data_IF_651597598496
#
_entry.id   IF_651597598496
#
_cell.length_a   1.000
_cell.length_b   1.000
_cell.length_c   1.000
_cell.angle_alpha   90.00
_cell.angle_beta   90.00
_cell.angle_gamma   90.00
#
_symmetry.space_group_name_H-M   'P 1'
#
loop_
_entity.id
_entity.type
_entity.pdbx_description
1 polymer ?
#
# COMPACT_ATOMS: atom_id res chain seq x y z
N UNK A 1 -18.83 -14.38 1.74
CA UNK A 1 -18.72 -14.78 0.00
C UNK A 1 -20.01 -15.46 -0.15
N UNK A 2 -20.74 -15.04 -1.72
CA UNK A 2 -21.92 -15.69 -1.88
C UNK A 2 -21.83 -16.83 -2.26
N UNK A 3 -20.49 -17.64 -2.65
CA UNK A 3 -20.30 -18.47 -2.65
C UNK A 3 -18.75 -18.70 -2.52
N UNK A 4 -18.09 -19.91 -2.72
CA UNK A 4 -16.56 -20.21 -2.17
C UNK A 4 -16.54 -20.23 -1.07
N UNK A 5 -15.01 -20.37 -0.38
CA UNK A 5 -14.08 -19.99 0.97
C UNK A 5 -12.91 -19.44 1.05
N UNK A 6 -13.03 -18.86 1.68
CA UNK A 6 -11.83 -17.87 1.98
C UNK A 6 -11.09 -18.63 3.48
N UNK A 7 -9.61 -18.92 3.29
CA UNK A 7 -8.95 -19.12 5.20
C UNK A 7 -8.04 -18.37 4.98
N UNK A 8 -7.93 -17.66 6.36
CA UNK A 8 -7.00 -16.97 6.93
C UNK A 8 -5.80 -17.68 7.52
N UNK A 9 -4.58 -18.08 7.09
CA UNK A 9 -3.71 -18.51 8.35
C UNK A 9 -4.06 -18.25 9.61
N UNK A 10 -3.78 -19.21 10.88
CA UNK A 10 -3.64 -18.52 12.25
C UNK A 10 -3.07 -17.61 12.54
N UNK A 11 -1.64 -17.39 11.79
CA UNK A 11 -0.40 -16.46 12.22
C UNK A 11 -0.27 -15.27 11.61
N UNK A 12 -1.71 -14.90 10.36
CA UNK A 12 -1.47 -13.66 9.73
C UNK A 12 -2.27 -12.34 10.76
N UNK A 13 -1.40 -11.70 10.72
CA UNK A 13 -1.55 -10.22 10.79
C UNK A 13 -1.84 -9.11 9.97
N UNK A 14 -3.17 -8.71 9.83
CA UNK A 14 -3.79 -7.97 8.85
C UNK A 14 -3.26 -6.47 9.66
N UNK A 15 -2.44 -5.89 8.43
CA UNK A 15 -2.62 -4.38 8.96
C UNK A 15 -3.28 -3.48 7.28
N UNK A 16 -4.48 -2.84 7.23
CA UNK A 16 -5.10 -2.48 6.40
C UNK A 16 -4.97 -0.88 6.65
N UNK A 17 -4.28 -0.68 5.17
CA UNK A 17 -4.18 1.29 5.30
C UNK A 17 -5.48 1.37 4.18
N UNK A 18 -6.35 1.63 4.79
CA UNK A 18 -7.56 2.42 4.24
C UNK A 18 -7.31 3.83 4.01
N UNK A 19 -8.13 4.70 3.19
CA UNK A 19 -8.75 6.31 2.69
C UNK A 19 -9.34 6.93 3.94
N UNK A 20 -10.04 5.81 4.95
CA UNK A 20 -10.52 6.34 6.08
C UNK A 20 -9.30 6.78 7.21
N UNK A 21 -8.82 8.17 7.16
CA UNK A 21 -7.78 8.68 7.76
C UNK A 21 -8.02 8.50 9.13
N UNK A 22 -8.97 8.01 10.18
CA UNK A 22 -9.41 8.00 11.95
C UNK A 22 -8.79 7.30 12.70
N UNK A 23 -7.41 7.23 12.24
CA UNK A 23 -6.89 6.77 13.85
C UNK A 23 -5.27 7.08 13.91
N UNK A 24 -5.09 8.40 13.57
CA UNK A 24 -3.97 9.52 14.13
C UNK A 24 -4.52 10.84 15.39
N UNK A 25 -4.33 10.57 16.19
CA UNK A 25 -4.40 11.40 17.39
C UNK A 25 -4.46 13.07 16.90
N UNK A 26 -4.73 13.76 16.97
CA UNK A 26 -4.31 15.10 16.07
C UNK A 26 -3.25 15.61 17.25
N UNK A 27 -3.51 15.54 18.58
CA UNK A 27 -2.09 16.27 19.28
C UNK A 27 -0.66 15.57 19.40
N UNK A 28 -0.73 14.52 18.96
CA UNK A 28 1.05 13.86 18.97
C UNK A 28 1.67 14.41 17.59
N UNK A 29 2.35 14.58 18.34
CA UNK A 29 3.78 14.58 16.88
C UNK A 29 4.05 13.35 16.33
N UNK A 30 4.29 13.92 14.98
CA UNK A 30 4.60 12.89 13.65
C UNK A 30 5.70 11.70 14.00
N UNK A 31 6.04 11.94 15.27
CA UNK A 31 7.50 11.19 15.80
C UNK A 31 6.72 10.26 16.46
N UNK A 32 5.26 11.00 17.47
CA UNK A 32 4.91 10.29 18.58
C UNK A 32 3.82 9.25 18.10
N UNK A 33 3.10 9.79 16.96
CA UNK A 33 2.26 9.07 15.91
C UNK A 33 2.58 7.92 15.20
N UNK A 34 4.11 7.98 15.08
CA UNK A 34 4.60 6.64 14.40
C UNK A 34 5.38 5.74 15.22
N UNK A 35 6.07 6.33 15.90
CA UNK A 35 6.97 5.52 17.12
C UNK A 35 6.67 5.20 18.27
N UNK A 36 5.31 5.81 18.90
CA UNK A 36 4.32 4.98 20.19
C UNK A 36 5.24 6.22 21.39
N UNK A 37 6.56 7.15 20.88
CA UNK A 37 7.43 8.01 21.60
C UNK A 37 8.52 7.28 22.47
N UNK A 38 8.81 6.24 21.17
CA UNK A 38 9.82 5.17 21.80
C UNK A 38 11.31 5.62 20.84
N UNK A 39 12.72 5.38 21.48
CA UNK A 39 13.54 6.25 20.65
C UNK A 39 13.75 5.02 19.53
N UNK A 40 13.47 3.83 19.86
CA UNK A 40 14.00 2.12 19.46
C UNK A 40 12.73 1.59 18.91
N UNK A 41 12.22 1.45 18.01
CA UNK A 41 11.09 0.93 17.44
C UNK A 41 11.80 -0.62 16.76
N UNK A 42 10.51 -1.55 17.07
CA UNK A 42 10.79 -2.64 15.98
C UNK A 42 9.72 -2.79 14.58
N UNK A 43 10.55 -2.77 13.73
CA UNK A 43 10.10 -2.91 12.45
C UNK A 43 10.07 -4.47 12.03
N UNK A 44 9.04 -5.26 12.08
CA UNK A 44 9.51 -6.58 11.23
C UNK A 44 9.92 -7.22 12.65
N UNK A 45 11.31 -7.85 12.21
CA UNK A 45 12.00 -8.20 13.17
C UNK A 45 13.28 -7.43 13.26
N UNK A 46 13.65 -6.08 13.12
CA UNK A 46 14.60 -5.34 12.71
C UNK A 46 14.26 -4.21 14.08
N UNK A 47 15.59 -3.84 15.15
CA UNK A 47 15.60 -2.92 15.85
C UNK A 47 15.75 -1.51 15.03
N UNK A 48 15.41 -0.77 15.04
CA UNK A 48 15.30 0.66 14.17
C UNK A 48 15.51 1.62 15.05
N UNK A 49 16.09 3.06 14.75
CA UNK A 49 16.25 3.93 15.41
C UNK A 49 14.57 4.97 15.60
N UNK A 50 14.14 5.12 15.93
CA UNK A 50 12.73 5.78 15.85
C UNK A 50 13.00 6.82 14.66
N UNK A 51 13.22 8.05 15.23
CA UNK A 51 13.55 9.09 14.23
C UNK A 51 14.59 9.04 13.01
N UNK A 52 15.51 7.79 12.62
CA UNK A 52 15.50 7.55 11.48
C UNK A 52 14.73 6.83 10.44
N UNK A 53 14.08 5.86 11.06
CA UNK A 53 12.82 5.47 10.81
C UNK A 53 11.63 6.75 10.14
N UNK A 54 11.34 7.24 11.28
CA UNK A 54 10.16 8.38 11.02
C UNK A 54 10.99 9.78 9.40
N UNK A 55 12.11 9.58 9.33
CA UNK A 55 12.91 10.53 8.56
C UNK A 55 12.67 9.57 7.01
N UNK A 56 12.65 8.06 6.94
CA UNK A 56 12.66 7.76 5.56
C UNK A 56 10.98 7.75 5.23
N UNK A 57 10.47 8.32 5.90
CA UNK A 57 8.95 8.89 4.89
C UNK A 57 9.27 10.23 4.90
N UNK A 58 10.33 11.00 4.95
CA UNK A 58 10.62 12.15 4.25
C UNK A 58 10.07 13.15 5.59
N UNK A 59 9.78 12.87 6.71
CA UNK A 59 9.68 13.64 8.02
C UNK A 59 11.01 14.14 8.69
N UNK A 60 11.56 14.85 8.13
CA UNK A 60 13.22 15.50 8.54
C UNK A 60 13.06 16.40 9.64
N UNK A 61 14.12 16.31 10.67
CA UNK A 61 14.80 17.21 11.53
C UNK A 61 13.32 17.82 12.21
N UNK A 62 12.97 19.03 12.15
CA UNK A 62 11.89 19.50 13.12
C UNK A 62 10.71 19.08 12.61
N UNK A 63 10.19 18.79 11.72
CA UNK A 63 8.85 18.22 10.94
C UNK A 63 7.95 17.31 11.71
N UNK A 64 9.17 16.43 12.34
CA UNK A 64 8.55 15.69 12.90
C UNK A 64 8.67 15.54 14.43
N UNK A 65 8.29 16.75 15.11
CA UNK A 65 7.23 17.61 15.72
C UNK A 65 6.14 18.74 15.80
N UNK A 66 5.88 18.34 14.56
CA UNK A 66 4.45 19.21 13.83
C UNK A 66 3.76 17.77 14.29
N UNK A 67 2.74 18.62 14.90
CA UNK A 67 1.12 18.21 15.42
C UNK A 67 0.48 17.23 14.13
N UNK A 68 -0.29 16.11 14.04
CA UNK A 68 -0.92 15.42 13.13
C UNK A 68 -2.00 16.06 12.58
N UNK A 69 -2.58 16.89 13.74
CA UNK A 69 -3.75 17.95 13.33
C UNK A 69 -3.55 19.52 12.40
N UNK A 70 -1.89 19.44 11.83
CA UNK A 70 -1.66 20.55 11.37
C UNK A 70 -0.90 20.09 9.82
N UNK A 71 -1.19 19.12 9.81
CA UNK A 71 -0.57 17.87 8.56
C UNK A 71 -1.79 18.11 7.38
N UNK A 72 -1.17 18.36 6.15
CA UNK A 72 -1.83 18.19 5.00
C UNK A 72 -2.33 16.79 4.78
N UNK A 73 -3.59 16.47 3.79
CA UNK A 73 -3.59 15.69 3.66
C UNK A 73 -2.85 14.44 3.09
N UNK A 74 -1.53 14.87 2.13
CA UNK A 74 -0.34 13.88 1.50
C UNK A 74 0.35 13.67 2.74
N UNK A 75 0.87 14.52 3.94
CA UNK A 75 1.80 14.22 4.75
C UNK A 75 1.10 13.44 5.97
N UNK A 76 -0.53 13.60 6.28
CA UNK A 76 -1.23 12.51 7.06
C UNK A 76 -1.31 11.19 6.67
N UNK A 77 -1.45 11.24 5.17
CA UNK A 77 -1.53 9.84 4.55
C UNK A 77 0.30 9.06 4.76
N UNK A 78 1.17 9.74 4.86
CA UNK A 78 2.33 9.29 4.95
C UNK A 78 2.55 8.89 6.54
N UNK A 79 2.39 9.34 7.34
CA UNK A 79 1.86 8.86 8.78
C UNK A 79 1.30 7.97 9.40
N UNK A 80 -0.05 7.96 8.46
CA UNK A 80 -0.91 6.81 8.60
C UNK A 80 0.16 5.24 7.98
N UNK A 81 0.83 5.36 6.93
CA UNK A 81 1.79 4.38 6.20
C UNK A 81 2.90 4.07 7.17
N UNK A 82 3.98 4.73 7.79
CA UNK A 82 4.81 4.37 8.21
C UNK A 82 3.99 4.01 9.70
N UNK A 83 3.47 4.26 10.48
CA UNK A 83 2.42 3.85 11.53
C UNK A 83 2.13 2.21 11.00
N UNK A 84 1.60 2.50 10.17
CA UNK A 84 0.96 0.84 9.51
C UNK A 84 2.11 0.15 9.21
N UNK A 85 2.99 0.26 8.54
CA UNK A 85 4.05 -0.83 8.55
C UNK A 85 5.00 -0.97 9.80
N UNK A 86 5.34 -0.34 10.49
CA UNK A 86 5.33 -0.32 11.73
C UNK A 86 4.88 -1.01 13.23
N UNK A 87 3.34 -1.03 12.55
CA UNK A 87 2.21 -2.16 13.23
C UNK A 87 2.57 -3.76 13.50
N UNK A 88 3.66 -3.99 12.52
CA UNK A 88 4.13 -5.50 13.00
C UNK A 88 3.26 -6.54 12.51
N UNK A 89 1.98 -6.25 11.32
CA UNK A 89 1.51 -6.84 10.38
C UNK A 89 2.19 -7.71 9.69
N UNK A 90 2.04 -8.60 9.41
CA UNK A 90 2.80 -9.67 7.91
C UNK A 90 1.74 -9.54 6.73
N UNK A 91 0.81 -9.69 6.71
CA UNK A 91 -0.33 -9.11 5.81
C UNK A 91 -0.51 -7.73 5.55
N UNK A 92 -0.23 -6.57 4.50
CA UNK A 92 -0.27 -5.56 4.70
C UNK A 92 -1.46 -5.25 3.20
N UNK A 93 -2.43 -4.64 3.64
CA UNK A 93 -3.58 -4.48 2.59
C UNK A 93 -3.25 -2.52 2.27
N UNK A 94 -3.07 -2.80 0.86
CA UNK A 94 -2.83 -0.82 0.61
C UNK A 94 -3.43 -0.83 -0.65
N UNK A 95 -4.62 0.40 -0.73
CA UNK A 95 -5.65 0.36 -1.34
C UNK A 95 -5.09 1.63 -2.32
N UNK A 96 -4.93 1.76 -3.56
CA UNK A 96 -4.31 2.60 -4.23
C UNK A 96 -3.27 3.89 -3.46
N UNK A 97 -2.06 3.11 -2.95
CA UNK A 97 -1.44 4.07 -1.86
C UNK A 97 -0.36 5.15 -2.64
N UNK A 98 -0.48 4.73 -4.23
CA UNK A 98 0.47 5.74 -5.22
C UNK A 98 -0.34 7.39 -5.39
N UNK A 99 -1.96 7.67 -4.36
CA UNK A 99 -2.41 8.77 -4.78
C UNK A 99 -1.77 9.61 -3.73
N UNK A 100 -1.79 11.08 -4.61
CA UNK A 100 -1.39 12.05 -3.25
C UNK A 100 0.47 11.81 -2.82
N UNK A 101 0.83 11.15 -3.40
CA UNK A 101 2.51 11.03 -3.17
C UNK A 101 3.50 11.71 -4.23
N UNK A 102 4.43 11.96 -4.02
CA UNK A 102 5.55 12.63 -4.41
C UNK A 102 6.28 11.48 -4.72
N UNK A 103 7.23 11.87 -5.82
CA UNK A 103 8.31 10.87 -6.50
C UNK A 103 9.07 10.51 -5.09
N UNK A 104 9.52 11.21 -4.51
CA UNK A 104 10.47 10.65 -3.21
C UNK A 104 10.11 9.83 -2.40
N UNK A 105 8.92 9.99 -1.54
CA UNK A 105 8.28 9.55 -0.84
C UNK A 105 7.38 7.78 -1.73
N UNK A 106 7.11 7.79 -3.10
CA UNK A 106 6.90 6.52 -3.48
C UNK A 106 8.03 5.88 -3.82
N UNK A 107 9.23 6.52 -3.80
CA UNK A 107 10.64 5.44 -3.49
C UNK A 107 10.76 4.83 -2.47
N UNK A 108 10.82 5.71 -1.42
CA UNK A 108 10.12 4.95 -0.02
C UNK A 108 9.43 4.11 0.18
N UNK A 109 8.37 4.53 -0.23
CA UNK A 109 7.23 3.03 -0.24
C UNK A 109 7.83 1.85 -0.92
N UNK A 110 7.89 2.39 -2.23
CA UNK A 110 8.42 0.99 -2.68
C UNK A 110 9.95 0.30 -1.62
N UNK A 111 10.83 1.02 -1.61
CA UNK A 111 11.54 0.12 -0.52
C UNK A 111 11.65 -0.27 0.86
N UNK A 112 10.40 0.47 1.16
CA UNK A 112 10.26 -0.08 2.70
C UNK A 112 9.03 -1.30 2.31
N UNK A 113 8.15 -1.49 0.72
CA UNK A 113 7.28 -2.43 0.66
C UNK A 113 8.37 -4.00 0.02
N UNK A 114 9.66 -3.64 -0.28
CA UNK A 114 10.86 -4.44 -0.98
C UNK A 114 11.31 -5.14 0.22
N UNK A 115 11.89 -4.29 1.39
CA UNK A 115 12.36 -4.90 2.34
C UNK A 115 11.19 -5.75 3.49
N UNK A 116 10.04 -5.55 3.14
CA UNK A 116 8.95 -6.18 4.21
C UNK A 116 8.89 -7.75 3.97
N UNK A 117 9.50 -8.13 5.07
CA UNK A 117 9.32 -9.70 5.72
C UNK A 117 7.84 -10.21 5.56
N UNK A 118 7.11 -9.90 5.22
CA UNK A 118 5.63 -9.95 5.32
C UNK A 118 4.99 -10.19 3.44
N UNK A 119 4.31 -10.46 3.63
CA UNK A 119 3.42 -9.95 2.23
C UNK A 119 2.10 -8.79 1.91
N UNK A 120 2.47 -8.03 0.82
CA UNK A 120 1.66 -7.70 0.58
C UNK A 120 0.46 -7.56 -0.76
N UNK A 121 -0.55 -7.14 -0.42
CA UNK A 121 -1.81 -7.03 -1.10
C UNK A 121 -1.87 -5.37 -1.90
N UNK A 122 -1.51 -4.70 -3.06
CA UNK A 122 -1.38 -3.61 -3.43
C UNK A 122 -2.39 -3.49 -4.43
N UNK A 123 -3.51 -2.83 -4.27
CA UNK A 123 -4.06 -2.05 -5.41
C UNK A 123 -3.56 -1.07 -6.05
N UNK A 124 -3.61 -1.13 -7.33
CA UNK A 124 -2.30 0.68 -7.79
C UNK A 124 -3.12 0.53 -9.25
N UNK A 125 -3.18 1.66 -9.84
CA UNK A 125 -3.60 1.97 -11.03
C UNK A 125 -2.13 2.70 -11.84
N UNK A 126 -0.90 2.80 -11.13
CA UNK A 126 0.57 3.13 -11.42
C UNK A 126 1.55 1.83 -12.06
N UNK A 127 1.57 1.61 -13.59
CA UNK A 127 2.13 0.83 -14.16
C UNK A 127 3.53 0.82 -13.26
N UNK A 128 4.38 1.61 -13.59
CA UNK A 128 5.87 1.68 -13.19
C UNK A 128 6.12 0.96 -11.18
N UNK A 129 5.06 1.66 -10.43
CA UNK A 129 4.47 0.84 -9.42
C UNK A 129 4.72 -0.67 -9.31
N UNK A 130 3.77 -0.90 -10.16
CA UNK A 130 3.67 -2.40 -10.06
C UNK A 130 4.87 -3.34 -10.73
N UNK A 131 4.91 -2.85 -11.82
CA UNK A 131 6.18 -3.48 -12.93
C UNK A 131 7.49 -3.89 -11.59
N UNK A 132 7.86 -2.80 -10.37
CA UNK A 132 8.95 -2.49 -9.60
C UNK A 132 8.70 -3.32 -8.73
N UNK A 133 7.37 -3.50 -8.17
CA UNK A 133 6.81 -4.38 -6.88
C UNK A 133 6.03 -5.75 -6.73
N UNK A 134 5.56 -5.88 -7.96
CA UNK A 134 4.83 -7.28 -8.09
C UNK A 134 5.13 -8.20 -8.55
N UNK A 135 4.93 -9.41 -7.77
CA UNK A 135 5.53 -10.87 -8.12
C UNK A 135 4.26 -11.28 -8.17
N UNK A 136 3.49 -11.13 -8.41
CA UNK A 136 1.78 -11.53 -9.09
C UNK A 136 0.92 -10.30 -9.23
N UNK A 137 -0.04 -10.59 -10.25
CA UNK A 137 -0.89 -9.71 -10.34
C UNK A 137 -2.14 -10.96 -10.79
N UNK A 138 -3.18 -9.86 -9.95
CA UNK A 138 -4.59 -10.31 -9.48
C UNK A 138 -5.27 -9.06 -10.45
N UNK A 139 -5.32 -9.53 -12.01
CA UNK A 139 -6.32 -8.63 -12.89
C UNK A 139 -7.57 -9.24 -13.31
N UNK A 140 -8.39 -7.98 -13.06
CA UNK A 140 -9.87 -8.13 -13.35
C UNK A 140 -10.26 -7.57 -14.99
N UNK A 141 -9.81 -9.03 -15.75
CA UNK A 141 -10.09 -8.45 -17.27
C UNK A 141 -11.89 -8.16 -17.92
N UNK A 142 -12.84 -8.20 -17.03
CA UNK A 142 -14.17 -7.87 -16.94
C UNK A 142 -14.80 -9.19 -17.64
N UNK A 143 -15.99 -9.02 -17.16
CA UNK A 143 -17.21 -10.62 -17.59
C UNK A 143 -17.08 -11.30 -16.22
N UNK A 144 -16.30 -10.57 -15.16
CA UNK A 144 -16.10 -10.92 -13.65
C UNK A 144 -15.58 -12.36 -13.62
N UNK A 145 -14.48 -12.20 -14.95
CA UNK A 145 -13.08 -12.88 -14.83
C UNK A 145 -12.01 -12.75 -13.85
N UNK A 146 -11.30 -12.55 -13.06
CA UNK A 146 -10.52 -12.55 -12.54
C UNK A 146 -9.05 -13.39 -12.62
N UNK A 147 -8.33 -12.96 -13.37
CA UNK A 147 -7.12 -13.38 -13.99
C UNK A 147 -5.92 -13.45 -12.73
N UNK A 148 -5.75 -14.72 -12.28
CA UNK A 148 -3.85 -14.64 -11.36
C UNK A 148 -2.89 -15.02 -11.89
N UNK A 149 -1.87 -13.96 -12.15
CA UNK A 149 -0.53 -14.14 -13.45
C UNK A 149 0.37 -14.33 -12.09
N UNK A 150 1.17 -15.03 -12.61
CA UNK A 150 2.70 -14.98 -11.67
C UNK A 150 4.07 -13.82 -12.53
N UNK A 151 4.25 -12.94 -11.95
CA UNK A 151 5.18 -11.74 -12.44
C UNK A 151 4.85 -10.44 -12.61
N UNK A 152 5.96 -9.45 -12.62
CA UNK A 152 5.19 -7.77 -12.94
C UNK A 152 4.17 -7.25 -13.84
N UNK A 153 3.73 -6.38 -13.62
CA UNK A 153 2.74 -5.92 -14.76
C UNK A 153 2.84 -5.87 -16.33
N UNK A 154 4.52 -5.76 -16.67
CA UNK A 154 5.10 -5.92 -18.23
C UNK A 154 4.90 -7.27 -18.62
N UNK A 155 5.57 -8.18 -17.82
CA UNK A 155 4.92 -9.71 -17.82
C UNK A 155 3.66 -10.24 -18.34
N UNK A 156 2.23 -9.52 -17.30
CA UNK A 156 1.23 -9.92 -17.21
C UNK A 156 0.60 -9.28 -18.85
N UNK A 157 1.30 -7.80 -19.72
CA UNK A 157 0.38 -6.92 -20.39
C UNK A 157 0.88 -8.03 -21.64
N UNK A 158 2.41 -8.26 -21.78
CA UNK A 158 2.64 -9.21 -22.55
C UNK A 158 2.23 -10.34 -22.75
N UNK A 159 1.47 -11.65 -21.81
CA UNK A 159 0.82 -12.54 -22.04
C UNK A 159 -0.58 -12.12 -21.92
N UNK A 160 -1.51 -10.68 -21.57
CA UNK A 160 -2.69 -10.60 -22.22
C UNK A 160 -2.66 -10.53 -23.36
N UNK A 161 -1.61 -9.61 -23.92
CA UNK A 161 -1.26 -9.28 -25.80
C UNK A 161 -1.41 -10.64 -26.43
N UNK A 162 -1.13 -11.91 -26.15
CA UNK A 162 -0.70 -13.10 -26.35
C UNK A 162 -2.24 -13.88 -26.54
N UNK A 163 -3.00 -13.54 -25.16
CA UNK A 163 -3.59 -14.64 -24.65
C UNK A 163 -5.47 -14.23 -25.66
N UNK A 164 -5.28 -12.30 -25.72
CA UNK A 164 -6.55 -11.86 -25.97
C UNK A 164 -6.29 -10.87 -27.39
N UNK A 165 -5.24 -10.68 -27.70
CA UNK A 165 -4.84 -10.22 -28.92
C UNK A 165 -4.48 -8.19 -28.42
N UNK A 166 -3.80 -7.59 -29.78
CA UNK A 166 -3.06 -6.02 -29.31
C UNK A 166 -4.51 -5.23 -29.15
N UNK A 167 -5.80 -5.77 -29.54
CA UNK A 167 -7.21 -4.61 -28.86
C UNK A 167 -7.12 -4.99 -27.34
N UNK A 168 -7.15 -5.97 -26.90
CA UNK A 168 -6.89 -6.10 -24.89
C UNK A 168 -6.60 -5.30 -24.46
N UNK A 169 -5.72 -4.09 -24.83
CA UNK A 169 -4.50 -3.10 -23.95
C UNK A 169 -5.43 -2.00 -24.16
N UNK A 170 -6.19 -1.87 -25.18
CA UNK A 170 -7.57 -0.67 -25.13
C UNK A 170 -8.31 -0.36 -24.33
N UNK A 171 -8.14 0.42 -23.21
CA UNK A 171 -9.34 0.15 -22.29
C UNK A 171 -10.50 0.38 -22.95
N UNK A 172 -11.58 0.00 -22.60
CA UNK A 172 -12.88 -0.35 -22.80
C UNK A 172 -13.54 0.01 -21.72
N UNK A 173 -14.32 1.09 -22.01
CA UNK A 173 -15.33 1.71 -20.67
C UNK A 173 -16.07 0.35 -20.21
N UNK A 174 -15.92 -0.37 -19.42
CA UNK A 174 -16.95 -1.64 -18.80
C UNK A 174 -18.45 -0.52 -18.47
N UNK A 175 -19.56 -0.79 -19.27
CA UNK A 175 -21.00 -0.28 -18.78
C UNK A 175 -21.12 -1.53 -17.31
N UNK A 176 -21.02 -1.02 -16.47
CA UNK A 176 -21.80 -1.51 -15.34
C UNK A 176 -23.41 -1.18 -15.14
N UNK A 177 -24.25 -1.81 -15.63
CA UNK A 177 -25.61 -2.16 -15.02
C UNK A 177 -25.65 -1.61 -13.50
N UNK A 178 -25.98 0.22 -13.58
CA UNK A 178 -26.47 0.77 -11.93
C UNK A 178 -27.49 -0.26 -11.32
N UNK A 179 -26.81 -1.00 -10.26
CA UNK A 179 -28.02 -2.02 -9.51
C UNK A 179 -29.05 -1.21 -9.16
N UNK A 180 -30.04 -1.31 -9.47
CA UNK A 180 -31.70 -0.28 -8.62
C UNK A 180 -31.71 -0.55 -7.60
N UNK A 181 -31.79 0.33 -6.28
CA UNK A 181 -32.11 -0.03 -4.67
C UNK A 181 -33.65 -0.82 -5.17
#
# INVERSE_FOLDING_TARGET
>A
PDGGTIKVGETVKLAYVDQSRDDLKPDETIWQAISGGTDIMMVGKREINSRAYVGSFNFKGGDQQKKVGQLSGGERNRVHLAKTLASGGNLILLDEPTNDLDIETLQNLEEALEEFAGCAVVISHDRWFLDRLATHILAFEGDSHVEWFEGNFEAYEEDKKRRLGTDALIPHRIKFQKFGR
#
